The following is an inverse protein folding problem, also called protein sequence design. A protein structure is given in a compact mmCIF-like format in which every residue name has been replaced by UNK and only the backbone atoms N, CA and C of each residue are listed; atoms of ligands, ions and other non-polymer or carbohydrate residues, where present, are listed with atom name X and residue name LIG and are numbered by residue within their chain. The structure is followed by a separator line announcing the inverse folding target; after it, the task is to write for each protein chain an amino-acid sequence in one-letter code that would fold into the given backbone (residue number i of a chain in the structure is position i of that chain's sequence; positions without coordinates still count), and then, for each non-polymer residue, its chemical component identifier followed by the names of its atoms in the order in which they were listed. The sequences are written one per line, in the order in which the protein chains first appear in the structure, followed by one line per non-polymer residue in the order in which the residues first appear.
data_IF_583245489976
#
_entry.id   IF_583245489976
#
_cell.length_a   1.000
_cell.length_b   1.000
_cell.length_c   1.000
_cell.angle_alpha   90.00
_cell.angle_beta   90.00
_cell.angle_gamma   90.00
#
_symmetry.space_group_name_H-M   'P 1'
#
loop_
_entity.id
_entity.type
_entity.pdbx_description
1 polymer ?
#
# COMPACT_ATOMS: atom_id res chain seq x y z
N UNK A 1 8.49 26.51 -12.12
CA UNK A 1 9.26 25.01 -12.68
C UNK A 1 8.97 24.15 -11.63
N UNK A 2 8.88 22.82 -12.07
CA UNK A 2 8.80 22.40 -10.31
C UNK A 2 9.66 21.10 -10.63
N UNK A 3 10.14 20.15 -9.50
CA UNK A 3 10.85 19.57 -9.68
C UNK A 3 10.03 18.44 -9.11
N UNK A 4 11.03 16.93 -9.37
CA UNK A 4 10.31 15.66 -9.23
C UNK A 4 11.32 14.64 -8.72
N UNK A 5 10.98 14.05 -7.34
CA UNK A 5 12.02 12.82 -7.39
C UNK A 5 10.81 11.03 -7.66
N UNK A 6 11.82 10.45 -8.19
CA UNK A 6 10.23 9.26 -8.41
C UNK A 6 11.35 8.42 -7.19
N UNK A 7 10.36 7.86 -5.57
CA UNK A 7 10.97 7.44 -4.47
C UNK A 7 10.77 6.07 -4.79
N UNK A 8 11.34 5.10 -4.57
CA UNK A 8 11.46 3.57 -4.88
C UNK A 8 11.67 2.97 -3.34
N UNK A 9 11.31 2.79 -2.41
CA UNK A 9 11.36 2.02 -1.08
C UNK A 9 11.36 0.17 -1.41
N UNK A 10 13.02 0.06 -1.22
CA UNK A 10 13.51 -1.43 -1.98
C UNK A 10 13.08 -2.57 -0.33
N UNK A 11 12.89 -3.68 -0.64
CA UNK A 11 12.82 -4.57 0.29
C UNK A 11 13.06 -5.90 0.12
N UNK A 12 14.49 -6.78 -0.24
CA UNK A 12 14.17 -7.76 -1.09
C UNK A 12 13.53 -8.21 -2.19
N UNK A 13 13.86 -7.08 -3.07
CA UNK A 13 13.46 -6.85 -4.40
C UNK A 13 14.60 -6.46 -5.50
N UNK A 14 14.53 -6.80 -6.61
CA UNK A 14 15.30 -6.58 -7.63
C UNK A 14 14.52 -5.39 -8.47
N UNK A 15 15.08 -4.33 -8.62
CA UNK A 15 14.11 -3.10 -9.29
C UNK A 15 14.81 -2.72 -10.95
N UNK A 16 15.52 -3.74 -10.75
CA UNK A 16 16.68 -3.12 -12.36
C UNK A 16 15.13 -2.43 -13.35
N UNK A 17 14.65 -3.92 -13.91
CA UNK A 17 14.19 -3.74 -14.63
C UNK A 17 12.85 -2.17 -14.69
N UNK A 18 12.34 -1.85 -13.35
CA UNK A 18 11.70 -0.61 -12.84
C UNK A 18 12.38 0.61 -13.35
N UNK A 19 13.24 0.49 -12.83
CA UNK A 19 14.30 1.99 -12.57
C UNK A 19 15.13 2.09 -14.11
N UNK A 20 15.31 1.03 -15.07
CA UNK A 20 15.69 1.04 -16.41
C UNK A 20 14.49 1.60 -17.23
N UNK A 21 13.12 1.29 -17.04
CA UNK A 21 12.17 1.69 -17.75
C UNK A 21 11.70 3.55 -17.35
N UNK A 22 12.09 3.76 -16.20
CA UNK A 22 11.99 5.03 -15.89
C UNK A 22 13.44 5.74 -16.01
N UNK A 23 14.47 5.19 -16.00
CA UNK A 23 15.69 6.19 -16.95
C UNK A 23 15.18 6.48 -18.50
N UNK A 24 15.34 4.80 -18.97
CA UNK A 24 14.62 5.33 -20.42
C UNK A 24 13.65 6.94 -20.58
N UNK A 25 12.14 6.31 -19.75
CA UNK A 25 11.46 7.58 -19.95
C UNK A 25 11.66 8.85 -19.66
N UNK A 26 12.60 9.20 -18.71
CA UNK A 26 13.28 10.23 -17.93
C UNK A 26 14.18 10.70 -19.32
N UNK A 27 15.21 10.53 -19.85
CA UNK A 27 15.70 10.72 -20.77
C UNK A 27 15.06 11.42 -22.12
N UNK A 28 13.90 11.01 -22.21
CA UNK A 28 13.21 11.43 -23.15
C UNK A 28 12.57 12.92 -23.22
N UNK A 29 12.38 13.04 -21.71
CA UNK A 29 11.92 14.56 -21.14
C UNK A 29 12.76 15.18 -20.41
N UNK A 30 14.07 15.91 -21.60
CA UNK A 30 15.55 16.29 -21.22
C UNK A 30 14.73 18.07 -20.56
N UNK A 31 13.67 18.40 -20.68
CA UNK A 31 13.06 19.97 -20.08
C UNK A 31 12.99 19.55 -18.74
N UNK A 32 12.64 18.76 -18.02
CA UNK A 32 11.99 17.99 -16.84
C UNK A 32 12.89 17.86 -16.01
N UNK A 33 12.93 18.10 -14.66
CA UNK A 33 13.70 18.02 -13.62
C UNK A 33 13.87 17.04 -12.73
N UNK A 34 13.92 15.78 -12.82
CA UNK A 34 13.27 14.47 -12.62
C UNK A 34 14.66 13.97 -12.34
N UNK A 35 14.52 13.08 -11.03
CA UNK A 35 15.86 11.87 -10.20
C UNK A 35 14.72 10.95 -10.17
N UNK A 36 15.92 9.62 -9.97
CA UNK A 36 15.24 8.63 -9.37
C UNK A 36 16.19 8.19 -8.07
N UNK A 37 15.09 8.13 -6.63
CA UNK A 37 15.47 8.22 -5.31
C UNK A 37 15.37 6.60 -4.42
N UNK A 38 16.70 6.21 -4.70
CA UNK A 38 16.17 4.06 -4.27
C UNK A 38 16.74 4.71 -2.58
N UNK A 39 15.98 3.91 -2.00
CA UNK A 39 16.57 3.72 -0.32
C UNK A 39 15.69 2.38 -0.33
N UNK A 40 17.22 1.37 0.50
CA UNK A 40 17.16 -0.22 1.04
C UNK A 40 16.96 -0.03 1.99
N UNK A 41 16.17 -0.49 2.45
CA UNK A 41 15.28 -1.02 3.91
C UNK A 41 16.26 -2.18 4.33
N UNK A 42 17.45 -2.42 4.67
CA UNK A 42 18.36 -3.63 4.37
C UNK A 42 17.80 -4.89 4.20
N UNK A 43 18.03 -4.34 2.39
CA UNK A 43 17.58 -5.86 1.94
C UNK A 43 19.13 -6.98 1.69
N UNK A 44 18.30 -8.17 1.63
CA UNK A 44 19.55 -9.52 1.78
C UNK A 44 20.86 -8.96 0.93
N UNK A 45 22.29 -9.37 0.77
CA UNK A 45 23.16 -9.08 -0.31
C UNK A 45 22.93 -9.17 -1.51
N UNK A 46 22.36 -10.43 -1.96
CA UNK A 46 21.67 -10.61 -3.26
C UNK A 46 21.38 -9.61 -3.89
N UNK A 47 20.30 -8.83 -3.01
CA UNK A 47 19.64 -7.81 -4.03
C UNK A 47 20.07 -6.32 -4.01
N UNK A 48 20.86 -6.29 -2.72
CA UNK A 48 21.58 -4.90 -2.69
C UNK A 48 23.10 -4.89 -3.73
N UNK A 49 23.30 -6.15 -4.22
CA UNK A 49 24.11 -5.98 -5.48
C UNK A 49 24.02 -5.83 -6.39
N UNK A 50 22.77 -6.60 -6.76
CA UNK A 50 21.91 -6.42 -7.99
C UNK A 50 21.23 -4.58 -8.13
N UNK A 51 20.98 -4.02 -7.35
CA UNK A 51 19.98 -2.53 -7.37
C UNK A 51 21.05 -1.83 -7.48
N UNK A 52 22.27 -1.94 -7.63
CA UNK A 52 23.52 -0.91 -7.95
C UNK A 52 23.47 -0.35 -9.12
N UNK A 53 23.27 1.01 -9.31
CA UNK A 53 22.83 1.66 -11.07
C UNK A 53 23.93 2.73 -10.80
N UNK A 54 24.69 2.91 -12.01
CA UNK A 54 25.70 3.95 -12.74
C UNK A 54 25.15 5.22 -13.21
N UNK A 55 24.16 5.39 -13.35
CA UNK A 55 23.03 6.91 -14.04
C UNK A 55 22.96 7.65 -13.17
N UNK A 56 23.68 8.83 -13.87
CA UNK A 56 23.99 9.93 -13.02
C UNK A 56 22.60 10.31 -12.31
N UNK A 57 21.49 9.96 -12.83
CA UNK A 57 19.62 10.54 -12.40
C UNK A 57 19.32 9.17 -11.30
N UNK A 58 20.04 8.70 -11.19
CA UNK A 58 19.70 7.33 -10.06
C UNK A 58 20.68 7.27 -8.44
N UNK A 59 20.16 8.10 -7.45
CA UNK A 59 20.81 8.05 -6.16
C UNK A 59 20.12 6.55 -5.17
N UNK A 60 21.48 5.64 -5.05
CA UNK A 60 20.89 4.58 -4.38
C UNK A 60 21.46 4.81 -2.79
N UNK A 61 20.45 4.57 -1.62
CA UNK A 61 21.15 4.80 -0.10
C UNK A 61 20.34 3.74 0.25
N UNK A 62 21.69 2.58 1.24
CA UNK A 62 21.42 1.37 1.56
C UNK A 62 20.92 1.66 3.53
N UNK A 63 19.70 1.15 4.34
CA UNK A 63 19.85 1.63 5.71
C UNK A 63 20.65 0.13 6.17
N UNK A 64 21.11 0.56 7.55
CA UNK A 64 21.65 -0.03 8.20
C UNK A 64 20.92 -1.42 8.85
N UNK A 65 19.24 -1.11 8.64
CA UNK A 65 18.15 -2.28 9.46
C UNK A 65 17.14 -1.73 8.92
N UNK A 66 16.22 -2.50 8.56
CA UNK A 66 14.81 -2.86 8.50
C UNK A 66 14.12 -1.88 9.62
N UNK A 67 13.58 -0.87 8.29
CA UNK A 67 13.16 0.42 9.58
C UNK A 67 11.38 0.43 9.10
N UNK A 68 10.65 -0.51 7.89
CA UNK A 68 9.79 -0.50 8.17
C UNK A 68 9.17 0.70 6.83
N UNK A 69 7.36 0.23 6.52
CA UNK A 69 6.87 1.00 5.56
C UNK A 69 6.57 2.42 5.74
N UNK A 70 6.08 2.64 6.68
CA UNK A 70 5.84 4.09 7.03
C UNK A 70 7.20 4.93 7.30
N UNK A 71 8.33 4.27 8.05
CA UNK A 71 9.30 5.07 8.33
C UNK A 71 10.40 5.51 7.19
N UNK A 72 10.26 4.61 6.03
CA UNK A 72 11.19 3.85 4.61
C UNK A 72 10.87 5.40 4.00
N UNK A 73 9.31 5.44 4.11
CA UNK A 73 8.86 6.87 3.13
C UNK A 73 8.90 7.68 3.55
N UNK A 74 8.96 8.39 4.70
CA UNK A 74 9.41 9.65 5.43
C UNK A 74 10.76 9.88 5.10
N UNK A 75 12.13 8.67 5.24
CA UNK A 75 12.73 8.87 5.04
C UNK A 75 13.42 9.45 3.75
N UNK A 76 12.44 9.51 2.97
CA UNK A 76 13.17 10.28 1.18
C UNK A 76 12.89 11.75 1.37
N UNK A 77 11.98 12.32 2.48
CA UNK A 77 12.17 13.75 2.78
C UNK A 77 13.88 13.87 3.20
N UNK A 78 14.58 13.54 3.55
CA UNK A 78 16.10 13.74 3.35
C UNK A 78 17.05 13.39 2.62
N UNK A 79 16.59 12.60 1.60
CA UNK A 79 17.33 12.32 0.77
C UNK A 79 16.77 12.88 -0.75
N UNK A 80 15.62 13.97 -0.58
CA UNK A 80 15.31 14.75 -1.83
C UNK A 80 15.05 16.33 -1.55
N UNK A 81 14.66 17.21 -2.06
CA UNK A 81 14.09 18.44 -1.75
C UNK A 81 13.55 19.05 -3.00
N UNK A 82 12.95 17.36 -3.54
CA UNK A 82 12.37 18.11 -5.25
C UNK A 82 10.75 18.29 -4.44
N UNK A 83 10.01 19.62 -5.31
CA UNK A 83 8.73 20.09 -4.87
C UNK A 83 7.71 18.89 -4.98
N UNK A 84 7.64 17.84 -5.59
CA UNK A 84 6.76 16.39 -5.65
C UNK A 84 7.72 15.43 -5.47
N UNK A 85 7.00 14.26 -4.86
CA UNK A 85 7.70 13.00 -4.67
C UNK A 85 6.70 11.89 -5.12
N UNK A 86 7.49 10.72 -5.94
CA UNK A 86 6.35 9.89 -6.91
C UNK A 86 6.80 8.98 -6.12
N UNK A 87 6.22 7.98 -5.33
CA UNK A 87 6.19 7.18 -4.67
C UNK A 87 5.76 5.65 -6.13
N UNK A 88 6.94 4.72 -6.44
CA UNK A 88 6.37 3.69 -6.67
C UNK A 88 6.92 2.70 -5.86
N UNK A 89 6.05 1.06 -5.39
CA UNK A 89 6.86 0.23 -4.43
C UNK A 89 7.63 -0.61 -5.71
N UNK A 90 8.59 -1.42 -4.71
CA UNK A 90 9.86 -1.48 -5.65
C UNK A 90 9.38 -2.95 -6.78
N UNK A 91 8.51 -3.70 -6.11
CA UNK A 91 8.34 -4.89 -6.77
C UNK A 91 6.80 -4.20 -7.92
N UNK A 92 6.78 -3.26 -8.80
CA UNK A 92 5.85 -2.64 -9.64
C UNK A 92 6.39 -2.67 -11.07
N UNK A 93 5.69 -2.45 -12.05
CA UNK A 93 5.99 -3.06 -13.31
C UNK A 93 5.39 -1.85 -14.13
N UNK A 94 5.91 -0.99 -14.88
CA UNK A 94 5.51 0.00 -15.75
C UNK A 94 5.56 -0.70 -17.18
N UNK A 95 4.33 -0.47 -17.86
CA UNK A 95 3.69 -1.03 -18.72
C UNK A 95 3.78 0.46 -20.03
N UNK A 96 3.07 1.39 -19.48
CA UNK A 96 3.04 2.48 -20.55
C UNK A 96 4.25 3.40 -20.28
N UNK A 97 4.77 3.34 -22.10
CA UNK A 97 6.37 4.15 -21.92
C UNK A 97 5.57 5.68 -22.17
N UNK A 98 4.47 6.25 -22.13
CA UNK A 98 4.27 7.15 -21.33
C UNK A 98 4.17 7.83 -19.89
N UNK A 99 4.31 7.01 -19.28
CA UNK A 99 3.98 6.68 -17.69
C UNK A 99 4.45 7.88 -16.98
N UNK A 100 5.77 8.66 -17.54
CA UNK A 100 6.36 9.49 -16.44
C UNK A 100 6.07 11.07 -17.08
N UNK A 101 5.66 10.77 -18.38
CA UNK A 101 5.20 12.02 -19.37
C UNK A 101 3.70 12.34 -18.64
N UNK A 102 2.93 11.52 -18.64
CA UNK A 102 1.48 11.61 -18.34
C UNK A 102 1.70 12.53 -16.97
N UNK A 103 2.33 12.26 -15.86
CA UNK A 103 2.48 13.03 -14.67
C UNK A 103 3.58 14.30 -14.82
N UNK A 104 4.34 14.57 -15.85
CA UNK A 104 5.07 15.95 -16.38
C UNK A 104 4.13 16.28 -16.53
N UNK A 105 3.12 16.17 -17.84
CA UNK A 105 1.79 16.86 -18.30
C UNK A 105 0.89 17.47 -16.99
N UNK A 106 0.29 16.38 -16.16
CA UNK A 106 -0.41 16.74 -15.61
C UNK A 106 -0.38 18.06 -14.07
N UNK A 107 1.66 17.56 -13.95
CA UNK A 107 2.02 18.79 -12.73
C UNK A 107 1.75 20.33 -13.65
N UNK A 108 2.64 20.19 -15.62
CA UNK A 108 2.51 21.41 -15.67
C UNK A 108 1.09 21.84 -15.55
N UNK A 109 0.23 21.51 -15.93
CA UNK A 109 -1.62 22.35 -16.66
C UNK A 109 -1.50 22.42 -14.70
N UNK A 110 -1.40 21.76 -13.87
CA UNK A 110 -2.18 22.43 -12.79
C UNK A 110 -1.26 22.09 -11.74
N UNK A 111 -1.72 22.82 -10.72
CA UNK A 111 -1.04 23.08 -8.92
C UNK A 111 -1.62 21.39 -8.27
N UNK A 112 -1.15 20.41 -8.05
CA UNK A 112 -1.73 19.53 -7.01
C UNK A 112 -1.13 20.07 -5.82
N UNK A 113 -1.88 18.85 -4.77
CA UNK A 113 -1.37 18.64 -3.40
C UNK A 113 -1.27 16.67 -3.47
N UNK A 114 -1.84 16.06 -4.08
CA UNK A 114 -1.62 14.81 -4.13
C UNK A 114 -2.27 13.68 -5.49
N UNK A 115 -1.82 12.97 -6.11
CA UNK A 115 -2.39 12.42 -7.16
C UNK A 115 -1.68 11.30 -7.61
N UNK A 116 -2.97 10.50 -7.73
CA UNK A 116 -2.60 8.95 -7.26
C UNK A 116 -3.11 8.08 -8.72
N UNK A 117 -2.34 7.63 -9.54
CA UNK A 117 -1.80 6.93 -10.80
C UNK A 117 -2.65 5.30 -10.44
N UNK A 118 -2.91 5.17 -9.22
CA UNK A 118 -3.35 3.53 -9.38
C UNK A 118 -2.47 2.06 -9.17
N UNK A 119 -2.91 1.14 -8.90
CA UNK A 119 -2.27 -0.11 -9.53
C UNK A 119 -3.29 -0.92 -10.44
N UNK A 120 -3.20 -1.95 -11.11
CA UNK A 120 -3.67 -2.97 -11.59
C UNK A 120 -3.12 -4.58 -11.37
N UNK A 121 -3.88 -5.42 -11.46
CA UNK A 121 -3.18 -6.81 -11.51
C UNK A 121 -3.20 -7.84 -12.27
N UNK A 122 -2.49 -8.49 -12.90
CA UNK A 122 -2.99 -9.55 -14.34
C UNK A 122 -4.55 -10.16 -14.03
N UNK A 123 -4.94 -9.91 -15.39
CA UNK A 123 -6.41 -10.55 -15.72
C UNK A 123 -6.04 -12.19 -15.35
N UNK A 124 -5.07 -12.65 -15.59
CA UNK A 124 -4.80 -14.21 -15.99
C UNK A 124 -4.85 -14.86 -14.89
N UNK A 125 -5.45 -16.04 -14.51
CA UNK A 125 -5.39 -16.66 -13.21
C UNK A 125 -4.34 -16.96 -12.80
N UNK A 126 -3.90 -17.29 -11.75
CA UNK A 126 -2.45 -18.00 -11.54
C UNK A 126 -2.79 -19.18 -10.72
N UNK A 127 -1.59 -19.99 -9.97
CA UNK A 127 -1.36 -20.82 -9.82
C UNK A 127 -2.23 -21.22 -8.58
N UNK A 128 -2.36 -22.60 -8.07
CA UNK A 128 -3.19 -22.44 -6.68
C UNK A 128 -3.02 -21.52 -5.50
N UNK A 129 -1.96 -21.46 -5.31
CA UNK A 129 -0.70 -21.13 -4.18
C UNK A 129 -1.39 -19.52 -3.60
N UNK A 130 -1.34 -18.46 -5.18
CA UNK A 130 -1.99 -17.36 -5.39
C UNK A 130 -2.98 -16.53 -5.32
N UNK A 131 -4.04 -17.86 -5.98
CA UNK A 131 -5.41 -17.46 -5.95
C UNK A 131 -6.24 -16.51 -5.18
N UNK A 132 -5.85 -16.75 -3.59
CA UNK A 132 -6.80 -16.00 -3.02
C UNK A 132 -6.10 -15.09 -2.77
N UNK A 133 -4.98 -14.18 -2.92
CA UNK A 133 -4.67 -13.07 -3.41
C UNK A 133 -5.09 -12.34 -4.57
N UNK A 134 -4.79 -13.02 -5.38
CA UNK A 134 -5.34 -12.78 -6.83
C UNK A 134 -6.66 -12.68 -7.08
N UNK A 135 -7.57 -13.55 -6.22
CA UNK A 135 -9.03 -12.91 -6.15
C UNK A 135 -9.25 -11.98 -5.44
N UNK A 136 -8.87 -11.57 -4.39
CA UNK A 136 -9.07 -10.58 -3.68
C UNK A 136 -8.86 -9.31 -3.91
N UNK A 137 -7.67 -9.28 -4.72
CA UNK A 137 -6.52 -7.96 -5.60
C UNK A 137 -7.71 -7.85 -6.38
N UNK A 138 -7.86 -8.39 -7.41
CA UNK A 138 -9.03 -8.21 -8.57
C UNK A 138 -10.22 -7.94 -8.23
N UNK A 139 -10.70 -8.74 -7.53
CA UNK A 139 -12.26 -8.53 -7.02
C UNK A 139 -13.05 -7.23 -6.01
N UNK A 140 -11.70 -6.77 -4.95
CA UNK A 140 -12.14 -6.05 -3.85
C UNK A 140 -11.18 -4.86 -3.70
N UNK A 141 -9.61 -5.23 -4.19
CA UNK A 141 -8.65 -3.94 -4.13
C UNK A 141 -8.90 -2.94 -5.38
N UNK A 142 -8.41 -3.95 -6.58
CA UNK A 142 -8.30 -2.72 -8.10
C UNK A 142 -10.33 -1.94 -8.30
N UNK A 143 -9.94 -0.89 -7.89
CA UNK A 143 -11.01 0.35 -8.36
C UNK A 143 -10.54 0.70 -9.91
N UNK A 144 -11.27 0.68 -10.75
CA UNK A 144 -11.55 1.51 -12.37
C UNK A 144 -10.91 3.14 -11.37
N UNK A 145 -11.08 4.03 -12.29
CA UNK A 145 -10.51 5.22 -12.42
C UNK A 145 -11.77 5.77 -12.12
N UNK A 146 -13.07 5.30 -12.41
CA UNK A 146 -14.18 6.16 -12.49
C UNK A 146 -13.99 5.59 -10.48
N UNK A 147 -14.44 4.64 -10.22
CA UNK A 147 -14.96 4.60 -8.92
C UNK A 147 -13.99 5.03 -8.26
N UNK A 148 -12.67 5.26 -8.65
CA UNK A 148 -11.84 6.12 -7.38
C UNK A 148 -12.09 7.62 -7.58
N UNK A 149 -12.16 8.00 -8.72
CA UNK A 149 -12.35 9.61 -8.47
C UNK A 149 -14.13 9.96 -8.02
N UNK A 150 -14.73 9.26 -8.00
CA UNK A 150 -16.22 9.13 -7.12
C UNK A 150 -16.02 9.22 -5.49
N UNK A 151 -14.60 8.54 -5.23
CA UNK A 151 -14.36 8.92 -3.42
C UNK A 151 -12.88 8.30 -3.60
N UNK A 152 -12.53 10.07 -3.62
CA UNK A 152 -11.33 10.19 -4.06
C UNK A 152 -10.21 9.22 -2.66
N UNK A 153 -10.73 9.66 -1.39
CA UNK A 153 -9.79 9.13 -0.20
C UNK A 153 -9.86 7.87 -0.29
N UNK A 154 -10.97 6.78 -0.11
CA UNK A 154 -11.29 5.93 -0.15
C UNK A 154 -10.13 5.33 -1.31
N UNK A 155 -10.02 5.72 -2.37
CA UNK A 155 -9.29 5.30 -3.38
C UNK A 155 -7.50 5.17 -3.52
N UNK A 156 -7.46 6.20 -2.36
CA UNK A 156 -5.84 6.32 -2.26
C UNK A 156 -5.37 4.76 -2.08
N UNK A 157 -3.74 5.01 -2.36
CA UNK A 157 -2.86 4.32 -2.26
C UNK A 157 -1.60 4.05 -2.51
N UNK A 158 -0.18 4.14 -1.51
CA UNK A 158 0.74 3.91 -1.70
C UNK A 158 1.53 3.54 -2.70
N UNK A 159 1.01 2.80 -3.78
CA UNK A 159 1.95 1.95 -4.32
C UNK A 159 2.44 2.84 -5.69
N UNK A 160 1.56 3.81 -5.98
CA UNK A 160 1.85 4.78 -7.36
C UNK A 160 0.81 6.00 -6.90
N UNK A 161 1.73 6.99 -6.26
CA UNK A 161 0.75 8.12 -6.31
C UNK A 161 2.30 9.56 -5.99
N UNK A 162 1.95 10.29 -6.50
CA UNK A 162 2.80 11.77 -6.14
C UNK A 162 2.02 12.64 -4.74
N UNK A 163 2.88 12.94 -4.22
CA UNK A 163 2.63 14.20 -3.21
C UNK A 163 3.48 15.12 -3.18
N UNK A 164 2.85 16.50 -2.87
CA UNK A 164 3.67 17.68 -2.79
C UNK A 164 4.55 17.44 -1.28
N UNK A 165 5.90 17.53 -1.35
CA UNK A 165 7.15 17.63 -0.23
C UNK A 165 6.72 18.29 1.06
N UNK A 166 5.63 19.89 0.38
CA UNK A 166 5.33 20.60 2.01
C UNK A 166 4.19 19.43 2.29
N UNK A 167 3.37 18.98 1.84
CA UNK A 167 2.36 18.51 2.17
C UNK A 167 2.97 17.05 3.21
N UNK A 168 3.80 16.60 2.50
CA UNK A 168 4.21 15.11 3.43
C UNK A 168 5.41 15.47 4.20
N UNK A 169 5.36 17.13 4.14
CA UNK A 169 6.02 17.27 6.04
C UNK A 169 5.17 17.43 6.43
N UNK A 170 4.80 18.16 6.42
CA UNK A 170 3.11 18.58 7.59
C UNK A 170 2.40 17.45 7.77
N UNK A 171 2.02 16.24 6.94
CA UNK A 171 1.42 15.25 7.61
C UNK A 171 2.45 13.66 6.92
N UNK A 172 3.43 13.66 7.76
CA UNK A 172 4.25 12.45 7.47
C UNK A 172 3.28 11.13 7.85
N UNK A 173 4.34 10.13 7.44
CA UNK A 173 3.17 8.25 7.33
C UNK A 173 3.38 8.23 9.16
N UNK A 174 2.73 7.67 9.72
CA UNK A 174 2.67 7.60 11.16
C UNK A 174 3.66 6.20 11.55
N UNK A 175 4.97 6.59 12.04
CA UNK A 175 5.91 5.38 12.52
C UNK A 175 5.34 4.63 13.72
N UNK A 176 4.32 4.68 14.04
CA UNK A 176 4.04 3.72 15.21
C UNK A 176 3.42 2.78 14.47
N UNK A 177 2.58 2.66 13.25
CA UNK A 177 2.28 1.45 12.28
C UNK A 177 3.40 0.59 11.93
N UNK A 178 3.17 -0.85 12.28
CA UNK A 178 4.47 -1.41 12.62
C UNK A 178 3.72 -2.72 11.58
N UNK A 179 4.48 -3.66 10.94
CA UNK A 179 4.64 -4.43 9.69
C UNK A 179 3.56 -4.39 8.26
N UNK A 180 2.75 -4.59 8.22
CA UNK A 180 1.99 -4.51 7.44
C UNK A 180 0.48 -3.97 7.52
N UNK A 181 0.01 -2.98 6.10
CA UNK A 181 -1.38 -2.68 6.14
C UNK A 181 -1.82 -1.21 6.84
N UNK A 182 -1.96 -0.66 5.78
CA UNK A 182 -3.38 0.45 6.78
C UNK A 182 -2.01 1.66 7.10
N UNK A 183 -0.81 2.06 6.38
CA UNK A 183 -0.46 3.36 6.24
C UNK A 183 -1.23 4.10 5.70
N UNK A 184 -1.49 3.29 4.09
CA UNK A 184 -2.08 4.18 3.12
C UNK A 184 -3.67 4.48 3.23
N UNK A 185 -4.39 3.61 4.31
CA UNK A 185 -5.83 4.32 5.04
C UNK A 185 -5.62 5.42 5.84
N UNK A 186 -4.76 5.41 6.93
CA UNK A 186 -3.95 6.01 8.40
C UNK A 186 -4.11 7.62 7.19
N UNK A 187 -3.05 7.73 6.27
CA UNK A 187 -2.59 9.02 5.19
C UNK A 187 -3.66 9.53 4.81
N UNK A 188 -4.47 8.44 4.00
CA UNK A 188 -5.79 9.27 3.09
C UNK A 188 -6.34 9.69 4.23
N UNK A 189 -7.29 9.10 5.17
CA UNK A 189 -7.59 9.91 6.40
C UNK A 189 -7.45 11.54 6.84
N UNK A 190 -6.07 11.45 7.36
CA UNK A 190 -5.24 12.51 7.78
C UNK A 190 -5.27 13.56 6.66
N UNK A 191 -5.34 13.26 5.55
CA UNK A 191 -5.35 13.94 4.43
C UNK A 191 -6.60 14.47 4.48
N UNK A 192 -7.66 13.79 4.20
CA UNK A 192 -9.14 13.68 4.16
C UNK A 192 -9.59 15.15 5.46
N UNK A 193 -9.11 14.25 6.80
CA UNK A 193 -9.25 15.27 7.72
C UNK A 193 -8.96 16.68 7.94
N UNK A 194 -7.80 17.22 7.37
CA UNK A 194 -7.41 18.32 6.37
C UNK A 194 -7.52 18.55 5.47
N UNK A 195 -8.73 18.65 4.97
CA UNK A 195 -9.26 18.98 3.59
C UNK A 195 -8.45 19.13 2.30
N UNK A 196 -7.57 18.02 2.42
CA UNK A 196 -6.25 18.21 1.31
C UNK A 196 -6.86 17.48 0.22
N UNK A 197 -6.88 18.35 -1.27
CA UNK A 197 -7.92 17.17 -2.16
C UNK A 197 -6.79 16.05 -2.37
N UNK A 198 -7.34 15.34 -2.99
CA UNK A 198 -6.85 13.93 -3.97
C UNK A 198 -7.06 14.28 -5.50
N UNK A 199 -6.30 13.91 -6.24
CA UNK A 199 -6.82 14.00 -7.52
C UNK A 199 -6.17 12.75 -8.21
N UNK A 200 -7.03 11.72 -8.82
CA UNK A 200 -6.68 10.59 -9.49
C UNK A 200 -6.29 10.83 -11.09
N UNK A 201 -5.81 10.61 -11.50
CA UNK A 201 -4.92 9.68 -12.59
C UNK A 201 -5.26 8.65 -13.39
N UNK A 202 -5.66 7.99 -14.67
CA UNK A 202 -5.66 6.80 -15.31
C UNK A 202 -3.79 6.42 -15.84
N UNK A 203 -2.96 6.69 -14.48
CA UNK A 203 -2.08 5.61 -15.16
C UNK A 203 -1.49 4.78 -14.00
N UNK A 204 -1.56 3.72 -14.40
CA UNK A 204 -1.79 2.41 -13.53
C UNK A 204 -0.28 1.83 -13.78
N UNK A 205 0.32 1.50 -12.08
CA UNK A 205 1.43 0.37 -12.16
C UNK A 205 1.06 -0.97 -12.04
N UNK A 206 1.57 -1.64 -12.75
CA UNK A 206 1.32 -3.20 -12.98
C UNK A 206 1.61 -4.37 -11.19
N UNK A 207 0.90 -4.63 -10.65
CA UNK A 207 1.11 -5.53 -9.95
C UNK A 207 1.44 -7.05 -10.25
N UNK A 208 2.96 -7.38 -10.87
CA UNK A 208 3.48 -8.89 -11.25
C UNK A 208 3.30 -9.65 -10.50
N UNK A 209 4.14 -9.86 -9.25
CA UNK A 209 4.08 -10.40 -7.94
C UNK A 209 3.36 -10.54 -7.14
N UNK A 210 2.76 -11.56 -6.93
CA UNK A 210 1.26 -11.95 -6.16
C UNK A 210 2.15 -12.76 -4.78
N UNK A 211 2.09 -11.98 -3.64
CA UNK A 211 2.00 -13.04 -2.78
C UNK A 211 1.35 -14.61 -2.59
N UNK A 212 1.90 -15.81 -2.23
CA UNK A 212 0.87 -16.82 -1.63
C UNK A 212 0.16 -16.42 -0.72
N UNK A 213 -1.07 -17.48 -1.06
CA UNK A 213 -2.15 -17.48 0.27
C UNK A 213 -1.77 -17.30 1.51
N UNK A 214 -0.27 -18.31 1.73
CA UNK A 214 0.04 -18.56 3.37
C UNK A 214 0.47 -16.82 3.80
N UNK A 215 1.60 -16.23 2.72
CA UNK A 215 1.67 -14.80 3.02
C UNK A 215 0.91 -13.91 2.92
N UNK A 216 -0.09 -14.33 2.04
CA UNK A 216 -1.33 -13.16 2.26
C UNK A 216 -1.74 -13.28 3.69
N UNK A 217 -2.49 -14.45 3.93
CA UNK A 217 -3.13 -14.26 5.27
C UNK A 217 -2.14 -14.10 6.42
N UNK A 218 -0.74 -13.89 6.72
CA UNK A 218 0.21 -13.50 7.20
C UNK A 218 -0.19 -12.00 7.66
N UNK A 219 0.16 -11.10 6.58
CA UNK A 219 -0.04 -10.16 5.86
C UNK A 219 -1.34 -9.91 6.39
N UNK A 220 -2.30 -10.38 6.09
CA UNK A 220 -3.55 -9.96 6.75
C UNK A 220 -3.90 -10.05 8.27
N UNK A 221 -3.36 -10.90 8.84
CA UNK A 221 -3.11 -10.71 10.06
C UNK A 221 -2.78 -9.50 10.95
N UNK A 222 -1.56 -9.37 10.57
CA UNK A 222 -0.95 -7.57 10.34
C UNK A 222 -1.58 -6.69 10.42
N UNK A 223 -2.34 -6.66 9.10
CA UNK A 223 -3.25 -5.35 8.64
C UNK A 223 -4.37 -5.41 9.38
N UNK A 224 -4.42 -6.34 9.93
CA UNK A 224 -6.42 -6.48 11.64
C UNK A 224 -5.43 -5.93 12.91
N UNK A 225 -4.36 -6.04 12.94
CA UNK A 225 -3.71 -5.67 14.57
C UNK A 225 -3.81 -4.31 14.16
N UNK A 226 -3.30 -3.60 12.58
CA UNK A 226 -3.05 -2.13 12.49
C UNK A 226 -4.38 -1.37 12.65
N UNK A 227 -5.47 -2.19 11.70
CA UNK A 227 -6.63 -2.09 12.06
C UNK A 227 -7.07 -2.07 13.04
N UNK A 228 -7.11 -2.58 14.10
CA UNK A 228 -7.77 -2.34 15.51
C UNK A 228 -6.80 -1.06 16.46
N UNK A 229 -5.94 -1.06 16.00
CA UNK A 229 -5.13 -0.09 16.44
C UNK A 229 -5.42 1.15 16.20
N UNK A 230 -5.79 1.73 14.90
CA UNK A 230 -6.09 3.00 14.24
C UNK A 230 -7.12 3.20 15.20
N UNK A 231 -8.29 2.07 15.04
CA UNK A 231 -9.91 2.40 15.80
C UNK A 231 -9.19 3.11 16.52
N UNK A 232 -8.81 2.92 17.96
CA UNK A 232 -8.09 3.02 19.27
C UNK A 232 -7.41 3.94 19.60
N UNK A 233 -6.81 5.00 18.29
CA UNK A 233 -5.70 5.60 18.90
C UNK A 233 -6.36 6.94 17.68
N UNK A 234 -7.12 6.73 16.51
CA UNK A 234 -7.42 7.69 16.02
C UNK A 234 -8.79 7.68 15.75
N UNK A 235 -9.79 7.93 17.54
CA UNK A 235 -11.34 7.70 16.92
C UNK A 235 -12.36 8.85 16.53
N UNK A 236 -11.39 10.28 16.34
CA UNK A 236 -11.74 11.08 15.62
C UNK A 236 -11.40 10.84 13.75
N UNK A 237 -10.95 10.14 13.31
CA UNK A 237 -10.84 10.09 11.75
C UNK A 237 -11.87 9.55 11.06
N UNK A 238 -13.23 9.06 11.62
CA UNK A 238 -14.18 8.39 10.79
C UNK A 238 -14.02 7.17 10.23
N UNK A 239 -13.04 6.65 10.69
CA UNK A 239 -12.06 5.00 10.42
C UNK A 239 -14.02 4.09 9.81
N UNK A 240 -14.44 4.53 10.72
CA UNK A 240 -15.66 3.11 10.77
C UNK A 240 -16.86 4.08 9.48
N UNK A 241 -16.69 4.74 9.07
CA UNK A 241 -17.34 5.17 7.79
C UNK A 241 -17.21 4.78 6.49
N UNK A 242 -15.63 4.23 7.00
CA UNK A 242 -14.48 4.09 5.74
C UNK A 242 -14.22 2.19 5.61
N UNK A 243 -14.31 1.95 6.87
CA UNK A 243 -14.17 0.10 6.69
C UNK A 243 -15.09 -0.52 6.87
N UNK A 244 -15.73 -1.63 6.05
CA UNK A 244 -16.46 -1.97 6.09
C UNK A 244 -16.58 -3.24 7.01
N UNK A 245 -14.89 -4.19 6.81
CA UNK A 245 -14.59 -4.91 7.93
C UNK A 245 -15.25 -4.55 9.74
N UNK A 246 -14.55 -3.36 9.78
CA UNK A 246 -15.22 -3.16 11.16
C UNK A 246 -16.64 -3.06 11.42
N UNK A 247 -17.16 -1.79 10.10
CA UNK A 247 -18.26 -1.63 10.48
C UNK A 247 -19.18 -3.27 10.75
N UNK A 248 -18.65 -4.43 10.12
CA UNK A 248 -19.39 -5.24 10.29
C UNK A 248 -19.31 -6.24 11.50
N UNK A 249 -17.83 -5.87 12.06
CA UNK A 249 -17.73 -6.39 13.33
C UNK A 249 -18.44 -6.10 14.57
N UNK A 250 -18.53 -4.33 14.24
CA UNK A 250 -19.17 -3.91 15.45
C UNK A 250 -20.58 -3.78 15.36
N UNK A 251 -21.09 -4.46 14.10
CA UNK A 251 -22.88 -4.57 14.00
C UNK A 251 -23.19 -6.38 14.32
N UNK A 252 -22.04 -7.31 14.05
CA UNK A 252 -22.07 -8.36 14.62
C UNK A 252 -21.79 -8.95 15.98
N UNK A 253 -20.93 -8.01 16.38
CA UNK A 253 -21.12 -8.46 18.27
C UNK A 253 -22.53 -8.51 18.70
N UNK A 254 -23.24 -7.48 18.48
CA UNK A 254 -25.17 -7.38 18.54
C UNK A 254 -25.46 -8.61 18.90
N UNK A 255 -25.19 -9.26 17.99
CA UNK A 255 -26.07 -10.62 17.69
C UNK A 255 -25.56 -11.72 18.45
N UNK A 256 -26.69 -12.76 18.80
CA UNK A 256 -26.44 -13.86 19.73
C UNK A 256 -25.81 -14.96 18.85
N UNK A 257 -26.35 -15.34 17.66
CA UNK A 257 -25.52 -16.24 16.76
C UNK A 257 -24.05 -16.19 16.40
N UNK A 258 -23.78 -14.79 16.26
CA UNK A 258 -22.53 -14.40 16.17
C UNK A 258 -21.98 -14.60 17.00
N UNK A 259 -22.24 -14.39 18.61
CA UNK A 259 -21.04 -14.51 19.86
C UNK A 259 -21.20 -16.17 19.94
N UNK A 260 -22.25 -16.86 19.09
CA UNK A 260 -21.71 -18.31 19.69
C UNK A 260 -20.59 -18.74 18.61
N UNK A 261 -20.69 -17.99 17.46
CA UNK A 261 -19.42 -18.26 16.43
C UNK A 261 -17.80 -17.47 16.70
N UNK A 262 -18.13 -16.83 17.50
CA UNK A 262 -16.77 -16.30 18.43
C UNK A 262 -16.61 -17.09 19.21
N UNK A 263 -17.42 -17.87 20.23
CA UNK A 263 -16.91 -19.00 21.56
C UNK A 263 -16.29 -19.75 20.81
N UNK A 264 -16.19 -20.35 19.03
CA UNK A 264 -15.74 -21.48 18.45
C UNK A 264 -14.67 -20.80 17.68
N UNK A 265 -14.32 -19.46 17.95
CA UNK A 265 -13.16 -18.99 17.32
C UNK A 265 -11.83 -19.45 17.06
N UNK A 266 -11.64 -20.07 18.08
CA UNK A 266 -10.21 -20.88 18.55
C UNK A 266 -9.72 -22.27 17.76
N UNK A 267 -11.01 -22.90 17.36
CA UNK A 267 -10.89 -23.82 16.49
C UNK A 267 -10.91 -23.78 15.24
N UNK A 268 -12.04 -22.64 14.86
CA UNK A 268 -12.72 -22.49 13.30
C UNK A 268 -11.65 -21.61 12.67
N UNK A 269 -10.71 -20.40 13.35
CA UNK A 269 -9.83 -19.76 12.40
C UNK A 269 -8.92 -20.87 12.25
N UNK A 270 -7.87 -21.67 12.68
CA UNK A 270 -6.75 -22.66 11.89
C UNK A 270 -7.59 -23.25 10.81
N UNK A 271 -9.06 -24.45 11.12
CA UNK A 271 -9.70 -24.63 9.48
C UNK A 271 -9.71 -23.81 8.86
N UNK A 272 -10.44 -22.82 8.50
CA UNK A 272 -10.55 -21.76 7.75
C UNK A 272 -9.30 -21.43 7.15
N UNK A 273 -8.13 -20.77 7.86
CA UNK A 273 -6.96 -20.98 7.32
C UNK A 273 -6.26 -21.67 6.27
N UNK A 274 -6.04 -22.92 6.95
CA UNK A 274 -5.84 -24.25 5.93
C UNK A 274 -6.46 -24.50 5.05
N UNK A 275 -8.03 -24.17 4.73
CA UNK A 275 -8.60 -24.38 3.39
C UNK A 275 -8.18 -22.87 2.64
N UNK A 276 -7.95 -21.88 3.19
CA UNK A 276 -8.11 -20.40 2.20
C UNK A 276 -6.42 -20.84 1.71
N UNK A 277 -5.71 -21.12 2.07
CA UNK A 277 -4.28 -21.73 1.54
C UNK A 277 -4.31 -22.80 0.65
N UNK A 278 -5.29 -23.36 0.74
CA UNK A 278 -5.31 -24.19 -0.63
C UNK A 278 -6.00 -23.80 -1.94
N UNK A 279 -6.20 -22.16 -1.95
CA UNK A 279 -6.79 -21.62 -2.73
C UNK A 279 -7.81 -22.51 -4.12
N UNK A 280 -8.68 -22.97 -3.30
CA UNK A 280 -10.05 -23.08 -3.64
C UNK A 280 -11.30 -22.39 -2.91
N UNK A 281 -11.11 -21.90 -1.81
CA UNK A 281 -12.09 -20.93 -0.67
C UNK A 281 -12.67 -19.75 -1.46
N UNK A 282 -14.07 -19.76 -1.54
CA UNK A 282 -14.38 -18.67 -2.04
C UNK A 282 -14.05 -17.36 -1.23
N UNK A 283 -14.38 -15.84 -1.71
CA UNK A 283 -14.17 -14.75 -0.79
C UNK A 283 -14.42 -14.61 0.48
N UNK A 284 -15.80 -14.96 0.33
CA UNK A 284 -16.71 -15.10 1.95
C UNK A 284 -16.25 -15.74 2.93
N UNK A 285 -15.30 -16.63 2.44
CA UNK A 285 -14.89 -18.01 3.71
C UNK A 285 -13.62 -16.99 4.71
N UNK A 286 -12.65 -16.20 2.91
CA UNK A 286 -12.14 -15.16 3.57
C UNK A 286 -12.33 -13.49 4.61
N UNK A 287 -13.10 -13.47 4.27
CA UNK A 287 -14.58 -12.21 5.02
C UNK A 287 -14.73 -12.81 5.91
N UNK A 288 -15.06 -13.94 6.66
CA UNK A 288 -15.00 -14.81 8.11
C UNK A 288 -13.95 -14.89 8.49
N UNK A 289 -13.13 -15.40 7.92
CA UNK A 289 -11.66 -15.54 8.52
C UNK A 289 -11.08 -13.87 9.17
N UNK A 290 -11.44 -12.97 8.22
CA UNK A 290 -10.84 -11.63 8.99
C UNK A 290 -11.83 -11.56 10.14
N UNK A 291 -13.19 -11.58 9.75
CA UNK A 291 -13.62 -11.28 10.95
C UNK A 291 -13.99 -11.65 12.25
N UNK A 292 -13.18 -13.04 12.40
CA UNK A 292 -13.32 -13.83 13.44
C UNK A 292 -12.00 -13.76 14.12
N UNK A 293 -10.86 -13.55 13.05
CA UNK A 293 -9.21 -13.03 13.61
C UNK A 293 -9.79 -11.94 14.18
N UNK A 294 -10.12 -11.08 13.71
CA UNK A 294 -10.54 -9.84 14.07
C UNK A 294 -10.66 -9.87 15.70
N UNK A 295 -11.83 -10.15 16.01
CA UNK A 295 -12.48 -10.38 17.22
C UNK A 295 -11.64 -11.43 18.36
N UNK A 296 -10.50 -11.83 17.88
CA UNK A 296 -9.58 -12.91 18.26
C UNK A 296 -8.70 -11.93 18.82
N UNK A 297 -8.20 -11.00 18.03
CA UNK A 297 -7.22 -10.26 18.69
C UNK A 297 -7.65 -9.06 19.41
N UNK A 298 -9.08 -8.53 19.10
CA UNK A 298 -9.35 -7.56 20.27
C UNK A 298 -9.42 -8.14 21.52
N UNK A 299 -9.61 -9.60 21.62
CA UNK A 299 -10.11 -9.97 22.78
C UNK A 299 -8.82 -10.17 23.51
N UNK A 300 -7.47 -10.60 22.75
CA UNK A 300 -6.31 -10.96 23.08
C UNK A 300 -5.61 -9.44 23.88
N UNK A 301 -6.07 -8.64 23.06
CA UNK A 301 -5.79 -7.19 23.38
C UNK A 301 -5.95 -6.69 24.46
N UNK A 302 -7.35 -6.94 25.03
CA UNK A 302 -7.87 -6.83 26.16
C UNK A 302 -7.47 -7.44 27.34
N UNK A 303 -7.22 -8.81 27.02
CA UNK A 303 -6.23 -9.63 28.10
C UNK A 303 -5.27 -9.25 28.49
N UNK A 304 -4.10 -8.38 27.60
CA UNK A 304 -3.22 -7.93 27.80
C UNK A 304 -2.84 -7.04 28.56
N UNK A 305 -4.25 -6.48 28.79
CA UNK A 305 -4.22 -5.22 29.48
C UNK A 305 -4.96 -5.32 31.11
N UNK A 306 -5.22 -6.32 31.74
CA UNK A 306 -5.45 -6.79 32.82
C UNK A 306 -4.59 -7.62 33.83
#
# INVERSE_FOLDING_TARGET
MWTLSVCIPIYNSDVRALVNSLCAQIAALPNANIDIVLIDDASAPEFKKCNMFSEAAVKYYALPQNIGRSRIRNAFLKHTDADYLLFIDGDSTIQDPLFIKNYADYLTQQSIEVLVGASVYQNHKPNRAQRLRWSYSTQRESLDFQRRTQNHHIGFKTNNFIIRRSVLLQIPFDERLSGYGHEDTLLGLQLAAQQIPIAHIDNPVWNLKLDTNAEFLSKTDSALKNLLWLANNYPTLRLLEHNRLLQLYLKSKRHVVFKLLLGLSTSTIPILGNLLKTGYAPLFLFDLYRLLRLQQLNENALHDLH
#
